data_IF_275858501147
#
_entry.id   IF_275858501147
#
_cell.length_a   1.000
_cell.length_b   1.000
_cell.length_c   1.000
_cell.angle_alpha   90.00
_cell.angle_beta   90.00
_cell.angle_gamma   90.00
#
_symmetry.space_group_name_H-M   'P 1'
#
loop_
_entity.id
_entity.type
_entity.pdbx_description
1 polymer ?
#
# COMPACT_ATOMS: atom_id res chain seq x y z
N UNK A 1 60.82 -3.89 -7.87
CA UNK A 1 60.82 -2.66 -8.80
C UNK A 1 60.49 -2.68 -9.90
N UNK A 2 59.58 -1.60 -10.26
CA UNK A 2 59.03 -0.76 -11.34
C UNK A 2 57.69 -1.40 -11.00
N UNK A 3 55.96 -0.83 -10.70
CA UNK A 3 55.95 0.75 -11.26
C UNK A 3 55.86 0.42 -12.64
N UNK A 4 54.39 0.49 -12.99
CA UNK A 4 54.00 1.61 -14.30
C UNK A 4 52.50 1.24 -14.32
N UNK A 5 51.21 1.51 -13.88
CA UNK A 5 50.31 2.34 -14.78
C UNK A 5 49.76 1.78 -15.85
N UNK A 6 48.05 1.01 -15.25
CA UNK A 6 47.33 1.84 -15.65
C UNK A 6 46.77 2.44 -17.20
N UNK A 7 45.53 2.53 -17.52
CA UNK A 7 45.20 3.47 -18.52
C UNK A 7 44.77 2.68 -20.18
N UNK A 8 44.10 1.35 -20.35
CA UNK A 8 43.25 0.94 -21.41
C UNK A 8 42.04 2.25 -21.16
N UNK A 9 42.41 3.50 -21.77
CA UNK A 9 40.86 4.67 -21.59
C UNK A 9 40.09 3.67 -22.81
N UNK A 10 38.70 4.05 -21.93
CA UNK A 10 38.01 3.46 -22.55
C UNK A 10 37.29 4.62 -23.28
N UNK A 11 37.36 4.92 -24.44
CA UNK A 11 36.83 5.58 -25.71
C UNK A 11 35.70 5.28 -26.46
N UNK A 12 34.58 5.14 -25.39
CA UNK A 12 33.26 5.51 -25.71
C UNK A 12 32.71 6.69 -26.28
N UNK A 13 32.60 7.25 -27.38
CA UNK A 13 32.55 8.73 -27.83
C UNK A 13 30.75 7.86 -28.21
N UNK A 14 29.90 8.38 -27.16
CA UNK A 14 28.14 8.71 -27.76
C UNK A 14 28.14 9.62 -27.89
N UNK A 15 27.85 10.08 -29.15
CA UNK A 15 27.06 11.04 -29.75
C UNK A 15 25.63 11.14 -29.38
N UNK A 16 25.22 12.03 -28.99
CA UNK A 16 23.70 12.01 -28.92
C UNK A 16 22.96 13.73 -28.51
N UNK A 17 21.92 13.94 -29.42
CA UNK A 17 21.68 15.14 -29.63
C UNK A 17 21.02 15.79 -28.32
N UNK A 18 21.08 17.02 -27.73
CA UNK A 18 20.46 18.10 -28.45
C UNK A 18 18.93 18.38 -27.92
N UNK A 19 19.24 19.42 -27.09
CA UNK A 19 17.96 20.26 -26.44
C UNK A 19 16.49 19.74 -26.16
N UNK A 20 16.29 20.07 -25.19
CA UNK A 20 15.02 19.84 -24.60
C UNK A 20 14.37 20.68 -23.49
N UNK A 21 15.09 22.23 -23.66
CA UNK A 21 13.94 22.95 -23.95
C UNK A 21 12.83 22.80 -22.18
N UNK A 22 13.07 23.69 -21.66
CA UNK A 22 12.71 24.37 -20.26
C UNK A 22 11.07 24.54 -20.81
N UNK A 23 10.02 23.97 -20.50
CA UNK A 23 8.44 24.17 -20.66
C UNK A 23 7.57 23.93 -19.59
N UNK A 24 7.93 24.75 -18.38
CA UNK A 24 6.81 25.19 -17.64
C UNK A 24 5.49 25.62 -18.06
N UNK A 25 4.46 24.29 -19.20
CA UNK A 25 3.36 24.60 -19.26
C UNK A 25 2.54 24.92 -18.19
N UNK A 26 2.41 26.06 -18.09
CA UNK A 26 0.89 26.50 -17.57
C UNK A 26 -0.16 26.18 -18.01
N UNK A 27 -0.53 25.03 -18.22
CA UNK A 27 -1.80 24.60 -18.36
C UNK A 27 -2.56 25.22 -17.29
N UNK A 28 -4.03 25.61 -17.35
CA UNK A 28 -5.12 25.46 -16.05
C UNK A 28 -4.99 24.00 -15.32
N UNK A 29 -4.21 24.34 -14.39
CA UNK A 29 -3.85 23.77 -13.09
C UNK A 29 -5.74 23.18 -12.55
N UNK A 30 -6.07 22.41 -13.14
CA UNK A 30 -7.45 21.54 -12.67
C UNK A 30 -6.37 20.91 -11.48
N UNK A 31 -6.81 20.89 -10.47
CA UNK A 31 -5.94 21.04 -9.05
C UNK A 31 -6.52 19.27 -8.91
N UNK A 32 -5.54 18.64 -9.72
CA UNK A 32 -5.58 17.11 -10.11
C UNK A 32 -5.73 16.64 -8.11
N UNK A 33 -7.23 17.06 -7.52
CA UNK A 33 -7.24 16.74 -5.94
C UNK A 33 -6.24 15.41 -5.65
N UNK A 34 -5.34 15.32 -5.51
CA UNK A 34 -4.45 14.07 -4.78
C UNK A 34 -5.20 13.86 -3.73
N UNK A 35 -5.60 12.19 -4.48
CA UNK A 35 -6.79 11.59 -3.73
C UNK A 35 -5.62 10.57 -2.72
N UNK A 36 -5.29 11.56 -1.59
CA UNK A 36 -4.71 10.10 -0.70
C UNK A 36 -5.55 9.24 -0.05
N UNK A 37 -5.27 7.89 -0.06
CA UNK A 37 -5.84 6.19 0.30
C UNK A 37 -5.98 7.12 1.71
N UNK A 38 -7.36 6.97 2.04
CA UNK A 38 -7.73 6.86 3.66
C UNK A 38 -7.57 5.73 4.43
N UNK A 39 -6.90 6.12 5.59
CA UNK A 39 -6.68 4.72 6.41
C UNK A 39 -7.77 4.85 7.36
N UNK A 40 -8.29 3.14 7.28
CA UNK A 40 -9.37 3.04 8.52
C UNK A 40 -9.13 2.01 9.63
N UNK A 41 -9.81 2.73 10.72
CA UNK A 41 -9.51 1.90 11.87
C UNK A 41 -10.73 1.29 12.40
N UNK A 42 -10.53 -0.34 12.51
CA UNK A 42 -11.78 -0.30 13.39
C UNK A 42 -11.61 -0.35 15.38
N UNK A 43 -12.89 -0.51 15.60
CA UNK A 43 -13.15 -1.29 17.07
C UNK A 43 -12.67 -2.04 17.32
N UNK A 44 -12.79 -3.76 16.52
CA UNK A 44 -12.06 -4.91 16.79
C UNK A 44 -10.83 -4.75 16.59
N UNK A 45 -10.13 -6.01 16.96
CA UNK A 45 -8.65 -6.00 16.84
C UNK A 45 -8.16 -6.55 15.13
N UNK A 46 -8.48 -5.68 14.70
CA UNK A 46 -8.38 -5.61 13.08
C UNK A 46 -7.18 -4.60 12.52
N UNK A 47 -6.00 -5.09 11.71
CA UNK A 47 -5.05 -4.07 11.04
C UNK A 47 -5.91 -3.13 10.64
N UNK A 48 -4.89 -1.79 10.26
CA UNK A 48 -5.64 -0.98 9.62
C UNK A 48 -5.27 -1.14 8.14
N UNK A 49 -6.39 -0.76 7.04
CA UNK A 49 -6.51 -1.12 5.93
C UNK A 49 -7.08 0.55 5.17
N UNK A 50 -6.75 -0.05 4.08
CA UNK A 50 -7.10 1.82 3.08
C UNK A 50 -8.14 0.84 2.36
N UNK A 51 -9.56 1.47 1.71
CA UNK A 51 -10.33 1.27 0.84
C UNK A 51 -9.96 2.32 -0.41
N UNK A 52 -10.69 2.17 -1.35
CA UNK A 52 -11.09 2.98 -2.55
C UNK A 52 -10.38 3.76 -2.84
N UNK A 53 -9.89 4.72 -3.98
CA UNK A 53 -9.48 5.65 -3.64
C UNK A 53 -10.96 7.13 -3.37
N UNK A 54 -11.41 6.80 -4.09
CA UNK A 54 -12.95 7.50 -4.14
C UNK A 54 -13.69 7.30 -3.18
N UNK A 55 -13.70 6.15 -2.61
CA UNK A 55 -14.13 5.61 -1.24
C UNK A 55 -14.79 6.44 -0.16
N UNK A 56 -15.88 7.12 0.00
CA UNK A 56 -16.26 7.68 0.83
C UNK A 56 -17.66 7.39 1.91
N UNK A 57 -17.21 6.11 2.61
CA UNK A 57 -17.84 5.53 3.63
C UNK A 57 -17.87 6.76 5.28
N UNK A 58 -19.67 6.41 5.25
CA UNK A 58 -19.52 7.45 6.78
C UNK A 58 -19.20 6.23 7.55
N UNK A 59 -18.59 6.80 8.97
CA UNK A 59 -18.59 6.09 10.07
C UNK A 59 -19.60 4.34 10.73
N UNK A 60 -20.62 4.45 10.55
CA UNK A 60 -21.08 3.24 10.39
C UNK A 60 -21.41 2.71 9.18
N UNK A 61 -20.97 2.86 8.63
CA UNK A 61 -20.52 2.13 7.31
C UNK A 61 -18.97 1.85 7.47
N UNK A 62 -18.39 1.96 7.75
CA UNK A 62 -16.71 1.74 7.95
C UNK A 62 -17.13 0.16 9.55
N UNK A 63 -17.99 0.82 10.53
CA UNK A 63 -18.47 -0.02 11.46
C UNK A 63 -18.78 -1.65 11.03
N UNK A 64 -19.62 -1.23 9.92
CA UNK A 64 -20.67 -2.47 9.83
C UNK A 64 -19.55 -3.01 8.61
N UNK A 65 -18.46 -2.92 8.22
CA UNK A 65 -17.66 -3.21 7.29
C UNK A 65 -16.55 -4.06 8.25
N UNK A 66 -15.75 -3.36 9.10
CA UNK A 66 -15.14 -4.05 10.25
C UNK A 66 -15.42 -4.76 11.21
N UNK A 67 -16.71 -4.93 11.48
CA UNK A 67 -17.73 -6.24 12.23
C UNK A 67 -18.27 -7.47 11.44
N UNK A 68 -18.27 -7.35 10.02
CA UNK A 68 -18.46 -7.97 8.79
C UNK A 68 -16.98 -9.13 8.87
N UNK A 69 -15.63 -7.97 8.29
CA UNK A 69 -14.47 -8.61 8.51
C UNK A 69 -13.92 -9.74 9.30
N UNK A 70 -14.08 -9.21 10.62
CA UNK A 70 -13.86 -9.70 12.10
C UNK A 70 -15.08 -11.15 12.30
N UNK A 71 -15.77 -11.09 11.35
CA UNK A 71 -16.95 -12.39 11.39
C UNK A 71 -16.61 -13.48 10.37
N UNK A 72 -16.05 -12.74 9.32
CA UNK A 72 -15.39 -13.91 8.41
C UNK A 72 -14.16 -14.44 8.86
N UNK A 73 -13.28 -14.05 10.06
CA UNK A 73 -12.29 -14.38 10.66
C UNK A 73 -12.61 -15.53 11.81
N UNK A 74 -11.93 -16.72 11.55
CA UNK A 74 -12.76 -17.71 12.28
C UNK A 74 -12.81 -17.44 13.80
N UNK A 75 -13.84 -17.94 14.99
CA UNK A 75 -13.37 -17.73 16.22
C UNK A 75 -12.30 -18.83 16.55
N UNK A 76 -11.82 -18.66 17.67
CA UNK A 76 -10.86 -19.67 17.82
C UNK A 76 -9.49 -19.59 16.78
N UNK A 77 -9.77 -18.98 16.05
CA UNK A 77 -8.46 -19.36 14.30
C UNK A 77 -7.78 -18.47 14.89
N UNK A 78 -6.30 -18.99 13.99
CA UNK A 78 -5.49 -18.09 14.60
C UNK A 78 -5.07 -17.10 13.40
N UNK A 79 -6.00 -16.99 12.64
CA UNK A 79 -6.28 -15.35 12.31
C UNK A 79 -6.88 -14.28 12.69
N UNK A 80 -7.44 -14.46 13.98
CA UNK A 80 -8.01 -13.35 15.03
C UNK A 80 -6.77 -13.00 15.82
N UNK A 81 -5.91 -13.92 16.30
CA UNK A 81 -4.02 -13.83 16.96
C UNK A 81 -3.73 -13.09 16.12
N UNK A 82 -3.36 -13.70 14.80
CA UNK A 82 -2.64 -12.82 13.73
C UNK A 82 -3.01 -11.11 13.51
N UNK A 83 -3.94 -10.99 13.54
CA UNK A 83 -5.29 -10.07 13.18
C UNK A 83 -4.70 -8.88 14.53
N UNK A 84 -4.96 -9.39 15.92
CA UNK A 84 -4.83 -8.74 16.89
C UNK A 84 -3.20 -8.32 16.87
N UNK A 85 -2.37 -9.17 16.60
CA UNK A 85 -1.19 -8.95 16.76
C UNK A 85 -0.47 -7.52 15.91
N UNK A 86 -0.78 -7.75 14.45
CA UNK A 86 -0.52 -6.90 13.53
C UNK A 86 -1.33 -5.61 13.60
N UNK A 87 -2.54 -5.50 14.72
CA UNK A 87 -3.31 -4.46 14.82
C UNK A 87 -2.33 -3.66 15.93
N UNK A 88 -1.71 -4.29 17.37
CA UNK A 88 -0.75 -4.12 17.91
C UNK A 88 0.44 -3.50 17.48
N UNK A 89 0.77 -3.58 16.30
CA UNK A 89 2.14 -3.19 15.71
C UNK A 89 3.03 -3.90 15.86
N UNK A 90 3.07 -5.48 16.53
CA UNK A 90 3.86 -6.60 16.53
C UNK A 90 4.00 -7.72 15.04
N UNK A 91 5.06 -8.35 15.23
CA UNK A 91 5.41 -9.71 13.94
C UNK A 91 4.65 -10.43 14.32
N UNK A 92 3.13 -10.45 13.14
CA UNK A 92 2.83 -11.92 13.85
C UNK A 92 3.97 -13.42 12.99
N UNK A 93 4.84 -13.19 12.54
CA UNK A 93 6.04 -14.23 11.56
C UNK A 93 5.70 -15.20 10.46
N UNK A 94 5.62 -16.20 10.56
CA UNK A 94 5.20 -16.82 9.60
C UNK A 94 3.95 -16.76 8.63
N UNK A 95 3.17 -16.73 9.93
CA UNK A 95 1.39 -16.80 9.83
C UNK A 95 1.10 -15.39 8.95
N UNK A 96 1.60 -14.27 9.68
CA UNK A 96 1.70 -12.98 8.43
C UNK A 96 1.22 -13.35 7.32
N UNK A 97 2.39 -13.61 6.48
CA UNK A 97 2.13 -13.89 5.45
C UNK A 97 0.93 -14.79 4.71
N UNK A 98 0.62 -16.01 5.39
CA UNK A 98 -1.06 -16.11 5.12
C UNK A 98 -2.57 -15.45 5.13
N UNK A 99 -2.11 -14.73 6.34
CA UNK A 99 -3.14 -13.58 6.42
C UNK A 99 -3.41 -12.77 5.62
N UNK A 100 -2.79 -11.96 5.24
CA UNK A 100 -2.83 -11.14 3.99
C UNK A 100 -4.07 -11.41 2.86
N UNK A 101 -3.90 -12.47 2.59
CA UNK A 101 -4.47 -13.11 1.24
C UNK A 101 -6.39 -13.21 1.87
N UNK A 102 -6.34 -13.78 3.38
CA UNK A 102 -7.97 -14.27 4.26
C UNK A 102 -8.55 -13.25 4.46
N UNK A 103 -7.58 -11.82 5.13
CA UNK A 103 -8.05 -10.54 5.22
C UNK A 103 -8.44 -10.08 3.74
N UNK A 104 -8.01 -10.15 2.77
CA UNK A 104 -8.03 -9.17 1.63
C UNK A 104 -9.35 -10.05 0.77
N UNK A 105 -9.58 -11.49 1.71
CA UNK A 105 -10.63 -11.75 0.45
C UNK A 105 -11.63 -11.78 1.46
N UNK A 106 -11.77 -11.61 2.70
CA UNK A 106 -12.25 -11.29 3.34
C UNK A 106 -13.18 -9.63 3.72
N UNK A 107 -12.42 -8.30 3.06
CA UNK A 107 -12.85 -7.32 2.66
C UNK A 107 -13.55 -6.76 1.35
N UNK A 108 -12.83 -7.85 0.14
CA UNK A 108 -13.64 -7.68 -0.72
C UNK A 108 -14.86 -8.51 -0.44
N UNK A 109 -15.55 -9.47 -0.06
CA UNK A 109 -16.78 -10.45 0.62
C UNK A 109 -17.57 -9.32 1.03
N UNK A 110 -17.08 -8.28 2.13
CA UNK A 110 -17.56 -7.49 3.00
C UNK A 110 -17.92 -6.24 2.02
N UNK A 111 -17.38 -6.15 0.78
CA UNK A 111 -17.81 -4.87 0.25
C UNK A 111 -16.63 -3.86 0.22
N UNK A 112 -15.42 -4.06 0.76
CA UNK A 112 -14.52 -2.67 1.04
C UNK A 112 -14.41 -2.03 -0.16
N UNK A 113 -14.14 -2.72 -1.40
CA UNK A 113 -13.62 -2.59 -2.87
C UNK A 113 -14.79 -1.42 -3.46
N UNK A 114 -15.90 -1.70 -2.83
CA UNK A 114 -17.36 -0.77 -3.84
C UNK A 114 -17.75 0.23 -2.81
N UNK A 115 -17.27 0.48 -1.25
CA UNK A 115 -17.61 1.43 -0.36
C UNK A 115 -17.05 3.02 -0.80
#
# INVERSE_FOLDING_TARGET
>A
MKIWLMMCVALFVLVGCGNSNDQSVDEPRTEEAKLEPQVFKCSEPLPEFTLGLESRPSDSQVAELCACIWNKLPEGGWEREVSAKIAAGEDPGWQGRGFGPRFGEALETCGGMNL
#
